data_IF_184085421807
#
_entry.id   IF_184085421807
#
_cell.length_a   1.000
_cell.length_b   1.000
_cell.length_c   1.000
_cell.angle_alpha   90.00
_cell.angle_beta   90.00
_cell.angle_gamma   90.00
#
_symmetry.space_group_name_H-M   'P 1'
#
loop_
_entity.id
_entity.type
_entity.pdbx_description
1 polymer ?
#
# COMPACT_ATOMS: atom_id res chain seq x y z
N UNK A 1 23.39 -28.47 -10.18
CA UNK A 1 24.62 -28.70 -9.15
C UNK A 1 24.66 -27.72 -8.33
N UNK A 2 24.84 -28.24 -7.05
CA UNK A 2 25.53 -27.16 -5.72
C UNK A 2 25.15 -25.75 -5.86
N UNK A 3 23.75 -25.82 -5.70
CA UNK A 3 23.32 -24.25 -4.63
C UNK A 3 24.41 -23.82 -3.33
N UNK A 4 24.78 -22.93 -3.35
CA UNK A 4 25.59 -22.42 -1.91
C UNK A 4 24.60 -21.27 -1.37
N UNK A 5 23.90 -22.62 -0.72
CA UNK A 5 23.43 -22.00 0.26
C UNK A 5 24.04 -21.25 1.59
N UNK A 6 24.19 -19.55 1.73
CA UNK A 6 24.94 -19.14 2.83
C UNK A 6 23.63 -19.04 3.77
N UNK A 7 23.99 -19.86 4.69
CA UNK A 7 23.16 -19.90 6.23
C UNK A 7 24.28 -18.97 6.60
N UNK A 8 23.53 -17.16 7.07
CA UNK A 8 23.58 -16.44 7.76
C UNK A 8 23.09 -16.36 9.51
N UNK A 9 24.48 -17.36 10.28
CA UNK A 9 23.95 -17.88 11.39
C UNK A 9 24.11 -16.84 12.32
N UNK A 10 22.43 -16.18 12.86
CA UNK A 10 22.45 -15.57 13.58
C UNK A 10 23.02 -15.05 14.81
N UNK A 11 23.93 -14.65 15.42
CA UNK A 11 24.79 -14.43 16.48
C UNK A 11 24.17 -14.01 17.72
N UNK A 12 22.82 -14.32 18.18
CA UNK A 12 22.16 -14.50 18.72
C UNK A 12 20.99 -15.41 19.74
N UNK A 13 21.63 -16.77 19.28
CA UNK A 13 21.42 -18.01 19.86
C UNK A 13 21.90 -18.81 20.57
N UNK A 14 22.84 -17.96 21.55
CA UNK A 14 24.00 -18.52 22.41
C UNK A 14 23.54 -18.35 23.85
N UNK A 15 22.51 -18.38 24.30
CA UNK A 15 22.34 -19.04 25.95
C UNK A 15 21.91 -20.19 25.77
N UNK A 16 22.60 -21.03 25.77
CA UNK A 16 22.88 -22.79 25.71
C UNK A 16 23.70 -23.52 26.34
N UNK A 17 23.69 -23.76 27.24
CA UNK A 17 24.26 -24.86 27.92
C UNK A 17 25.76 -24.96 28.08
N UNK A 18 26.56 -24.05 28.43
CA UNK A 18 28.18 -24.97 28.63
C UNK A 18 27.69 -26.05 30.12
N UNK A 19 27.53 -27.65 29.56
CA UNK A 19 27.87 -28.75 30.04
C UNK A 19 29.78 -28.83 30.31
N UNK A 20 30.38 -28.15 31.42
CA UNK A 20 31.41 -28.64 31.47
C UNK A 20 31.23 -30.20 32.55
N UNK A 21 31.81 -30.88 31.79
CA UNK A 21 32.25 -32.35 32.96
C UNK A 21 33.44 -32.40 33.41
N UNK A 22 33.44 -31.93 34.69
CA UNK A 22 34.79 -32.09 35.52
C UNK A 22 34.41 -33.67 36.29
N UNK A 23 35.32 -34.31 35.82
CA UNK A 23 35.45 -35.79 36.54
C UNK A 23 36.29 -35.51 37.42
N UNK A 24 35.73 -35.46 39.00
CA UNK A 24 36.96 -35.21 40.13
C UNK A 24 35.93 -35.61 41.41
N UNK A 25 36.47 -36.84 41.84
CA UNK A 25 36.49 -37.29 43.11
C UNK A 25 35.78 -36.89 43.98
N UNK A 26 34.74 -36.77 44.62
CA UNK A 26 34.63 -37.13 45.83
C UNK A 26 34.24 -35.90 47.45
N UNK A 27 32.99 -35.23 47.09
CA UNK A 27 32.14 -34.77 48.33
C UNK A 27 30.73 -34.96 48.51
N UNK A 28 29.92 -35.09 49.00
CA UNK A 28 28.50 -35.33 49.21
C UNK A 28 28.49 -33.73 49.32
N UNK A 29 27.80 -33.52 47.96
CA UNK A 29 27.41 -31.47 47.28
C UNK A 29 25.75 -31.88 47.36
N UNK A 30 25.00 -31.08 48.45
CA UNK A 30 23.49 -30.74 47.84
C UNK A 30 23.52 -31.37 46.53
N UNK A 31 22.30 -31.92 46.08
CA UNK A 31 22.10 -31.65 44.74
C UNK A 31 21.29 -30.15 44.71
N UNK A 32 22.06 -28.82 43.79
CA UNK A 32 20.88 -28.07 43.56
C UNK A 32 20.27 -28.07 42.42
N UNK A 33 18.93 -28.06 42.91
CA UNK A 33 17.49 -28.40 42.40
C UNK A 33 17.78 -27.54 40.87
N UNK A 34 17.71 -27.75 39.63
CA UNK A 34 17.97 -27.15 39.01
C UNK A 34 16.49 -26.51 38.95
N UNK A 35 16.42 -24.80 38.60
CA UNK A 35 15.44 -24.09 38.44
C UNK A 35 14.07 -24.01 37.68
N UNK A 36 13.08 -24.38 37.91
CA UNK A 36 11.79 -24.99 37.61
C UNK A 36 10.95 -23.24 36.63
N UNK A 37 11.30 -23.16 36.01
CA UNK A 37 10.79 -22.45 35.27
C UNK A 37 9.29 -22.59 34.41
N UNK A 38 8.15 -21.77 34.43
CA UNK A 38 6.86 -21.64 34.14
C UNK A 38 6.68 -20.70 33.63
N UNK A 39 5.54 -20.64 32.50
CA UNK A 39 5.14 -19.60 31.64
C UNK A 39 3.72 -19.57 31.75
N UNK A 40 3.51 -18.29 31.94
CA UNK A 40 1.66 -18.01 31.56
C UNK A 40 1.49 -16.60 30.23
N UNK A 41 0.73 -17.04 29.76
CA UNK A 41 0.71 -16.18 28.43
C UNK A 41 -1.25 -16.13 29.28
N UNK A 42 -1.30 -14.29 28.04
CA UNK A 42 -2.38 -13.55 28.64
C UNK A 42 -2.70 -12.57 27.37
N UNK A 43 -3.98 -13.29 26.67
CA UNK A 43 -4.48 -11.98 25.59
C UNK A 43 -5.31 -10.48 26.48
N UNK A 44 -4.99 -9.68 26.10
CA UNK A 44 -5.78 -8.65 26.78
C UNK A 44 -7.31 -8.28 26.21
N UNK A 45 -8.15 -8.51 26.94
CA UNK A 45 -9.60 -8.64 26.74
C UNK A 45 -9.95 -6.67 27.10
N UNK A 46 -11.21 -6.88 26.08
CA UNK A 46 -12.20 -5.16 26.42
C UNK A 46 -12.10 -4.67 28.23
N UNK A 47 -11.41 -3.85 28.63
CA UNK A 47 -11.72 -3.48 29.73
C UNK A 47 -10.73 -3.78 30.92
N UNK A 48 -9.73 -4.74 30.48
CA UNK A 48 -8.78 -4.86 30.96
C UNK A 48 -7.51 -3.69 31.48
N UNK A 49 -6.46 -3.63 32.39
CA UNK A 49 -5.81 -2.82 32.38
C UNK A 49 -4.19 -3.58 32.76
N UNK A 50 -3.24 -3.58 33.02
CA UNK A 50 -1.79 -4.07 33.07
C UNK A 50 -2.47 -4.46 34.59
N UNK A 51 -2.09 -3.63 35.74
CA UNK A 51 -1.84 -3.79 36.39
C UNK A 51 -3.28 -4.95 36.94
N UNK A 52 -4.34 -5.60 36.39
CA UNK A 52 -5.34 -6.09 36.19
C UNK A 52 -4.72 -7.57 36.01
N UNK A 53 -4.12 -7.59 34.94
CA UNK A 53 -3.69 -8.76 34.16
C UNK A 53 -2.53 -9.02 35.02
N UNK A 54 -1.43 -8.15 35.47
CA UNK A 54 -0.40 -9.07 36.52
C UNK A 54 -1.36 -9.37 37.67
N UNK A 55 -2.48 -9.13 38.40
CA UNK A 55 -2.84 -9.13 39.60
C UNK A 55 -3.43 -10.97 39.30
N UNK A 56 -4.32 -11.10 38.09
CA UNK A 56 -4.23 -12.70 36.98
C UNK A 56 -3.48 -13.65 37.30
N UNK A 57 -2.41 -12.91 36.78
CA UNK A 57 -1.15 -13.66 36.58
C UNK A 57 -0.35 -13.81 37.99
N UNK A 58 -1.45 -13.88 39.20
CA UNK A 58 -0.93 -13.96 40.44
C UNK A 58 0.94 -12.92 40.50
N UNK A 59 1.38 -12.16 40.11
CA UNK A 59 2.47 -10.95 39.89
C UNK A 59 1.71 -10.07 41.12
N UNK A 60 2.04 -10.37 42.41
CA UNK A 60 1.81 -10.01 43.68
C UNK A 60 2.79 -8.37 44.01
N UNK A 61 3.66 -9.37 44.60
CA UNK A 61 4.65 -8.57 45.42
C UNK A 61 5.43 -7.74 44.97
N UNK A 62 5.98 -7.80 43.35
CA UNK A 62 6.92 -7.29 42.69
C UNK A 62 5.71 -6.14 41.40
N UNK A 63 4.66 -6.16 41.30
CA UNK A 63 3.33 -5.15 40.94
C UNK A 63 3.84 -3.87 40.38
N UNK A 64 4.11 -3.50 41.72
CA UNK A 64 4.69 -2.33 42.02
C UNK A 64 5.37 -1.30 41.05
N UNK A 65 6.22 -2.42 41.53
CA UNK A 65 7.92 -1.77 40.71
C UNK A 65 7.77 -1.90 39.39
N UNK A 66 7.01 -3.13 38.96
CA UNK A 66 7.25 -3.40 37.31
C UNK A 66 6.02 -2.35 36.61
N UNK A 67 5.17 -1.65 37.84
CA UNK A 67 4.53 -0.73 36.88
C UNK A 67 5.10 0.63 36.80
N UNK A 68 5.84 0.67 38.13
CA UNK A 68 6.74 2.14 38.32
C UNK A 68 7.92 2.32 37.29
N UNK A 69 8.78 0.82 36.76
CA UNK A 69 9.50 0.65 35.98
C UNK A 69 8.97 0.90 34.92
N UNK A 70 8.39 0.50 33.88
CA UNK A 70 7.39 0.99 32.77
C UNK A 70 7.18 2.27 32.70
N UNK A 71 6.42 2.76 33.47
CA UNK A 71 6.17 4.50 33.77
C UNK A 71 7.42 5.05 33.85
N UNK A 72 8.57 4.71 34.12
CA UNK A 72 9.63 5.86 33.77
C UNK A 72 10.46 5.40 32.62
N UNK A 73 9.79 4.17 32.10
CA UNK A 73 10.55 3.87 30.42
C UNK A 73 9.52 4.54 29.14
N UNK A 74 8.30 5.06 30.25
CA UNK A 74 7.45 5.78 28.93
C UNK A 74 6.37 4.73 28.05
N UNK A 75 6.23 3.82 29.02
CA UNK A 75 5.62 2.82 28.78
C UNK A 75 4.13 3.33 28.57
N UNK A 76 3.35 3.52 27.26
CA UNK A 76 1.74 3.85 26.54
C UNK A 76 0.70 3.46 27.32
N UNK A 77 0.84 3.24 29.03
CA UNK A 77 -0.19 2.48 29.39
C UNK A 77 -1.71 2.77 28.61
N UNK A 78 -2.25 3.76 28.35
CA UNK A 78 -3.36 4.04 27.77
C UNK A 78 -3.78 3.46 26.50
N UNK A 79 -2.43 2.54 25.96
CA UNK A 79 -3.10 1.85 24.39
C UNK A 79 -2.70 0.59 24.89
N UNK A 80 -3.12 0.09 26.04
CA UNK A 80 -2.92 -1.47 26.15
C UNK A 80 -4.28 -1.88 25.56
N UNK A 81 -4.36 -2.21 24.54
CA UNK A 81 -5.53 -2.45 23.61
C UNK A 81 -5.96 -3.92 23.62
N UNK A 82 -7.50 -4.16 23.73
CA UNK A 82 -7.56 -5.89 23.31
C UNK A 82 -7.10 -6.75 21.97
N UNK A 83 -6.41 -7.65 22.21
CA UNK A 83 -5.60 -8.27 21.39
C UNK A 83 -4.12 -8.21 21.68
N UNK A 84 -3.64 -7.37 22.23
CA UNK A 84 -2.44 -7.31 22.78
C UNK A 84 -2.02 -8.76 23.68
N UNK A 85 -0.39 -8.94 23.88
CA UNK A 85 -0.20 -10.46 24.31
C UNK A 85 0.77 -9.65 25.61
N UNK A 86 0.45 -10.61 27.09
CA UNK A 86 1.47 -10.82 27.71
C UNK A 86 2.07 -11.69 27.66
N UNK A 87 3.18 -12.20 27.94
CA UNK A 87 3.74 -13.51 28.58
C UNK A 87 4.21 -13.06 29.91
N UNK A 88 4.27 -14.31 30.40
CA UNK A 88 5.03 -14.03 31.87
C UNK A 88 5.94 -15.34 32.03
N UNK A 89 6.78 -15.29 32.56
CA UNK A 89 8.17 -16.13 32.95
C UNK A 89 8.18 -16.21 34.51
N UNK A 90 7.93 -16.85 35.29
CA UNK A 90 8.53 -17.44 36.46
C UNK A 90 9.64 -17.86 36.64
N UNK A 91 10.42 -17.90 37.59
CA UNK A 91 11.37 -18.87 38.41
C UNK A 91 11.71 -19.30 39.88
N UNK A 92 10.92 -20.48 39.75
CA UNK A 92 10.49 -21.24 40.87
C UNK A 92 9.60 -20.44 41.72
N UNK A 93 8.65 -20.44 40.77
CA UNK A 93 7.44 -19.30 41.71
C UNK A 93 7.33 -17.91 40.98
N UNK A 94 8.79 -17.44 41.55
CA UNK A 94 8.70 -15.77 41.74
C UNK A 94 9.45 -15.38 39.81
N UNK A 95 8.64 -14.12 39.95
CA UNK A 95 8.56 -13.33 38.74
C UNK A 95 9.81 -13.38 38.07
N UNK A 96 10.15 -13.44 37.28
CA UNK A 96 11.67 -13.35 36.24
C UNK A 96 11.45 -12.16 35.15
N UNK A 97 10.11 -12.76 34.08
CA UNK A 97 10.15 -11.81 33.14
C UNK A 97 8.59 -11.32 33.06
N UNK A 98 8.35 -10.32 31.98
CA UNK A 98 7.32 -10.09 31.25
C UNK A 98 7.24 -9.80 30.06
N UNK A 99 7.06 -9.97 28.50
CA UNK A 99 7.24 -9.90 27.79
C UNK A 99 5.41 -8.80 27.19
N UNK A 100 5.73 -7.82 27.00
CA UNK A 100 4.34 -7.15 26.45
C UNK A 100 4.49 -6.95 24.96
N UNK A 101 3.61 -7.37 24.17
CA UNK A 101 3.48 -6.97 22.48
C UNK A 101 2.28 -6.72 22.05
N UNK A 102 2.17 -5.64 22.07
CA UNK A 102 1.01 -5.10 21.19
C UNK A 102 1.08 -5.33 19.84
N UNK A 103 2.42 -5.15 18.82
CA UNK A 103 2.13 -5.73 17.47
C UNK A 103 3.99 -6.15 17.27
N UNK A 104 3.88 -6.66 16.02
CA UNK A 104 5.25 -6.71 15.59
C UNK A 104 6.58 -5.73 15.90
N UNK A 105 5.99 -4.46 16.21
CA UNK A 105 7.01 -3.48 16.03
C UNK A 105 7.46 -2.74 17.42
N UNK A 106 5.82 -3.12 18.67
CA UNK A 106 6.08 -2.88 19.97
C UNK A 106 6.02 -3.79 21.04
N UNK A 107 7.02 -4.11 21.36
CA UNK A 107 7.06 -4.74 22.62
C UNK A 107 8.42 -4.62 23.04
N UNK A 108 7.69 -4.63 24.40
CA UNK A 108 8.24 -4.50 25.81
C UNK A 108 8.68 -5.57 26.65
N UNK A 109 9.72 -5.34 27.30
CA UNK A 109 10.23 -6.77 27.68
C UNK A 109 11.05 -6.11 29.66
N UNK A 110 10.28 -6.79 30.09
CA UNK A 110 10.61 -6.26 31.92
C UNK A 110 11.50 -7.39 32.34
N UNK A 111 12.45 -7.69 33.05
CA UNK A 111 13.33 -8.55 33.11
C UNK A 111 13.56 -7.78 34.30
N UNK A 112 13.64 -8.86 35.75
CA UNK A 112 14.21 -8.75 36.99
C UNK A 112 15.55 -9.06 37.08
N UNK A 113 16.54 -7.88 37.60
CA UNK A 113 17.59 -8.63 38.13
C UNK A 113 17.99 -7.94 39.41
N UNK A 114 18.81 -8.35 40.06
CA UNK A 114 19.26 -8.65 41.73
C UNK A 114 18.90 -7.95 42.45
N UNK A 115 18.92 -7.13 41.95
CA UNK A 115 18.83 -5.28 42.65
C UNK A 115 17.22 -4.48 42.26
N UNK A 116 17.38 -4.44 40.38
CA UNK A 116 16.48 -3.61 39.94
C UNK A 116 15.81 -4.40 38.67
N UNK A 117 14.63 -3.90 38.14
CA UNK A 117 14.27 -4.12 37.22
C UNK A 117 14.37 -3.37 35.86
N UNK A 118 14.94 -4.35 34.98
CA UNK A 118 15.50 -3.82 33.39
C UNK A 118 14.37 -3.20 32.80
N UNK A 119 14.15 -2.29 32.14
CA UNK A 119 13.06 -2.33 30.68
C UNK A 119 13.81 -2.03 29.44
N UNK A 120 13.96 -3.23 28.63
CA UNK A 120 14.29 -3.08 27.15
C UNK A 120 12.97 -3.23 26.17
N UNK A 121 13.15 -2.11 25.30
CA UNK A 121 12.18 -1.98 24.23
C UNK A 121 13.02 -2.36 23.18
N UNK A 122 12.72 -3.76 22.98
CA UNK A 122 12.80 -4.54 21.75
C UNK A 122 12.97 -3.61 20.83
N UNK A 123 13.08 -2.71 20.04
CA UNK A 123 12.83 -2.77 17.85
C UNK A 123 13.53 -3.63 17.49
N UNK A 124 12.07 -4.05 16.43
CA UNK A 124 12.47 -5.16 16.16
C UNK A 124 13.58 -5.08 14.70
N UNK A 125 14.17 -6.07 14.81
CA UNK A 125 14.91 -5.76 13.31
C UNK A 125 13.94 -6.08 12.09
N UNK A 126 13.71 -4.88 11.89
CA UNK A 126 13.11 -4.82 9.73
C UNK A 126 14.17 -4.88 9.39
N UNK A 127 14.26 -6.14 8.53
CA UNK A 127 14.89 -6.41 7.33
C UNK A 127 13.69 -6.10 6.61
N UNK A 128 14.39 -5.41 5.05
CA UNK A 128 14.25 -5.24 3.94
C UNK A 128 14.46 -6.06 2.42
N UNK A 129 13.51 -6.58 1.94
CA UNK A 129 14.32 -7.84 0.80
C UNK A 129 13.19 -7.70 -0.06
N UNK A 130 14.22 -7.51 -1.13
CA UNK A 130 14.17 -7.07 -2.69
C UNK A 130 13.29 -8.86 -2.94
N UNK A 131 12.35 -8.65 -4.09
CA UNK A 131 11.56 -10.02 -4.28
C UNK A 131 10.98 -9.62 -5.70
N UNK A 132 11.02 -10.27 -6.66
CA UNK A 132 10.52 -10.61 -7.93
C UNK A 132 9.10 -11.25 -7.88
N UNK A 133 8.45 -10.03 -7.86
CA UNK A 133 6.77 -10.90 -8.21
C UNK A 133 6.19 -10.87 -9.56
N UNK A 134 5.66 -12.01 -10.46
CA UNK A 134 5.45 -11.95 -11.63
C UNK A 134 4.65 -12.98 -11.58
N UNK A 135 3.25 -12.89 -12.79
CA UNK A 135 2.19 -13.69 -13.22
C UNK A 135 1.44 -13.14 -14.22
N UNK A 136 0.78 -14.30 -14.93
CA UNK A 136 -0.14 -14.29 -15.69
C UNK A 136 -1.53 -13.47 -15.55
N UNK A 137 -2.66 -12.38 -15.79
CA UNK A 137 -3.58 -12.15 -15.66
C UNK A 137 -4.55 -13.24 -16.26
N UNK A 138 -5.42 -14.27 -15.33
CA UNK A 138 -6.26 -15.17 -15.38
C UNK A 138 -7.68 -15.00 -15.66
N UNK A 139 -8.04 -14.06 -14.69
CA UNK A 139 -9.56 -13.09 -14.65
C UNK A 139 -9.27 -11.69 -14.16
N UNK A 140 -9.12 -10.80 -13.24
CA UNK A 140 -8.51 -10.08 -12.87
C UNK A 140 -7.07 -9.97 -12.94
N UNK A 141 -6.44 -8.62 -12.58
CA UNK A 141 -5.03 -8.25 -12.43
C UNK A 141 -5.57 -8.75 -10.78
N UNK A 142 -6.02 -7.85 -10.19
CA UNK A 142 -6.32 -8.10 -8.57
C UNK A 142 -6.49 -9.53 -8.21
N UNK A 143 -7.18 -10.83 -8.58
CA UNK A 143 -7.33 -11.70 -8.68
C UNK A 143 -5.96 -12.63 -8.60
N UNK A 144 -5.59 -12.15 -9.62
CA UNK A 144 -4.15 -13.10 -10.04
C UNK A 144 -3.06 -12.86 -9.29
N UNK A 145 -3.01 -11.36 -8.79
CA UNK A 145 -1.76 -10.88 -7.90
C UNK A 145 -1.87 -11.85 -6.50
N UNK A 146 -3.32 -11.83 -6.04
CA UNK A 146 -3.88 -12.39 -4.44
C UNK A 146 -3.34 -13.83 -4.56
N UNK A 147 -3.64 -14.93 -5.60
CA UNK A 147 -3.25 -16.17 -6.35
C UNK A 147 -1.88 -16.71 -6.32
N UNK A 148 -1.24 -15.37 -6.31
CA UNK A 148 0.23 -15.44 -6.48
C UNK A 148 0.67 -15.46 -5.12
N UNK A 149 0.27 -15.13 -3.75
CA UNK A 149 0.17 -15.28 -2.40
C UNK A 149 0.74 -13.65 -2.26
N UNK A 150 -0.15 -12.43 -2.96
CA UNK A 150 0.61 -11.08 -2.56
C UNK A 150 -1.19 -10.95 -1.87
N UNK A 151 -0.74 -9.28 -1.28
CA UNK A 151 -1.89 -8.63 -0.46
C UNK A 151 -2.45 -7.67 -1.24
N UNK A 152 -3.80 -6.89 -1.05
CA UNK A 152 -4.33 -6.52 -1.46
C UNK A 152 -3.93 -4.85 -2.07
N UNK A 153 -2.64 -4.72 -0.95
CA UNK A 153 -2.10 -3.67 -1.17
C UNK A 153 -1.16 -3.56 -1.85
N UNK A 154 -0.37 -4.53 -2.44
CA UNK A 154 0.61 -4.39 -3.65
C UNK A 154 0.05 -3.97 -5.08
N UNK A 155 -1.26 -4.71 -5.20
CA UNK A 155 -2.50 -4.19 -6.14
C UNK A 155 -2.46 -2.97 -6.13
N UNK A 156 -2.95 -2.61 -5.09
CA UNK A 156 -2.98 -1.18 -5.21
C UNK A 156 -1.93 -0.25 -5.67
N UNK A 157 -0.92 -0.45 -5.37
CA UNK A 157 0.17 0.44 -5.17
C UNK A 157 0.61 -0.30 -6.87
N UNK A 158 0.18 -1.15 -6.91
CA UNK A 158 1.32 -1.66 -8.37
C UNK A 158 0.03 -0.80 -9.88
N UNK A 159 -1.28 -0.49 -9.35
CA UNK A 159 -2.15 0.03 -10.18
C UNK A 159 -2.16 1.36 -9.98
N UNK A 160 -1.79 1.78 -9.14
CA UNK A 160 -1.40 3.42 -8.84
C UNK A 160 -0.08 3.98 -9.70
N UNK A 161 1.22 3.11 -10.07
CA UNK A 161 2.58 3.23 -10.74
C UNK A 161 1.35 3.62 -11.82
N UNK A 162 0.72 3.03 -12.57
CA UNK A 162 0.53 3.24 -14.34
C UNK A 162 -1.04 3.60 -14.52
N UNK A 163 -1.62 4.34 -12.98
CA UNK A 163 -2.72 5.29 -12.96
C UNK A 163 -3.05 5.85 -14.11
N UNK A 164 -2.15 6.78 -14.45
CA UNK A 164 -2.08 7.73 -15.41
C UNK A 164 -1.97 7.10 -17.19
N UNK A 165 -1.63 5.87 -17.45
CA UNK A 165 -1.19 5.10 -18.72
C UNK A 165 -2.63 3.87 -18.95
N UNK A 166 -2.67 3.16 -17.99
CA UNK A 166 -3.81 1.88 -17.96
C UNK A 166 -4.69 2.39 -17.24
N UNK A 167 -6.23 2.05 -17.34
CA UNK A 167 -7.15 1.36 -16.84
C UNK A 167 -7.89 -0.16 -15.89
N UNK A 168 -7.05 -0.27 -15.20
CA UNK A 168 -6.66 -1.65 -14.59
C UNK A 168 -7.80 -2.46 -14.18
N UNK A 169 -9.42 -1.75 -14.62
CA UNK A 169 -10.57 -2.28 -14.73
C UNK A 169 -11.25 -2.76 -15.92
N UNK A 170 -10.58 -2.36 -17.01
CA UNK A 170 -11.34 -1.79 -18.29
C UNK A 170 -10.25 -2.47 -19.50
N UNK A 171 -9.15 -2.37 -19.53
CA UNK A 171 -7.75 -2.73 -20.41
C UNK A 171 -7.69 -3.39 -20.06
N UNK A 172 -7.21 -4.70 -19.00
CA UNK A 172 -6.44 -5.70 -18.52
C UNK A 172 -7.48 -6.54 -19.19
N UNK A 173 -6.59 -7.92 -19.36
CA UNK A 173 -7.40 -9.07 -20.07
C UNK A 173 -6.52 -10.09 -19.90
N UNK A 174 -7.58 -11.76 -19.93
CA UNK A 174 -6.81 -12.77 -19.86
C UNK A 174 -5.58 -13.12 -20.63
N UNK A 175 -4.50 -13.70 -20.23
CA UNK A 175 -3.43 -13.97 -20.83
C UNK A 175 -2.12 -12.69 -20.63
N UNK A 176 -2.53 -11.57 -20.38
CA UNK A 176 -1.72 -10.34 -19.93
C UNK A 176 -0.84 -10.54 -18.81
N UNK A 177 0.33 -9.97 -18.31
CA UNK A 177 0.94 -10.53 -17.65
C UNK A 177 1.69 -9.18 -16.63
N UNK A 178 2.25 -9.33 -15.69
CA UNK A 178 2.82 -8.55 -14.49
C UNK A 178 3.75 -9.20 -13.97
N UNK A 179 5.25 -7.88 -13.81
CA UNK A 179 6.55 -7.85 -13.02
C UNK A 179 6.67 -7.16 -12.15
N UNK A 180 7.06 -7.12 -11.06
CA UNK A 180 6.76 -6.26 -9.88
C UNK A 180 8.36 -6.63 -9.31
N UNK A 181 9.13 -5.87 -9.17
CA UNK A 181 10.21 -5.74 -8.58
C UNK A 181 10.33 -4.69 -7.13
N UNK A 182 9.60 -5.45 -5.76
CA UNK A 182 9.11 -4.42 -5.10
C UNK A 182 10.25 -4.89 -3.70
N UNK A 183 10.10 -4.15 -3.04
CA UNK A 183 10.90 -4.41 -1.73
C UNK A 183 9.57 -4.76 -0.70
N UNK A 184 9.80 -6.08 0.34
CA UNK A 184 9.17 -6.20 1.09
C UNK A 184 9.91 -6.43 2.23
N UNK A 185 8.94 -5.85 3.05
CA UNK A 185 9.56 -5.18 4.98
C UNK A 185 9.33 -6.47 5.63
N UNK A 186 10.37 -6.92 6.39
CA UNK A 186 10.09 -8.06 7.34
C UNK A 186 10.51 -7.99 8.89
N UNK A 187 9.59 -8.47 9.47
CA UNK A 187 10.23 -8.24 11.12
C UNK A 187 10.50 -10.01 12.19
N UNK A 188 11.23 -10.46 12.10
CA UNK A 188 11.47 -11.59 12.84
C UNK A 188 11.26 -12.64 11.78
N UNK A 189 11.38 -12.26 10.11
CA UNK A 189 10.70 -13.38 9.38
C UNK A 189 9.45 -13.27 9.00
N UNK A 190 8.67 -12.71 9.42
CA UNK A 190 7.16 -12.41 9.33
C UNK A 190 7.26 -11.18 8.56
N UNK A 191 6.55 -11.19 7.42
CA UNK A 191 6.05 -10.56 6.37
C UNK A 191 5.36 -9.44 6.92
N UNK A 192 5.17 -8.05 6.80
CA UNK A 192 5.33 -6.87 7.47
C UNK A 192 4.04 -6.07 6.43
N UNK A 193 4.97 -5.36 5.43
CA UNK A 193 4.51 -4.53 4.17
C UNK A 193 5.46 -4.24 2.95
N UNK A 194 4.84 -3.85 2.02
CA UNK A 194 5.90 -3.38 1.34
C UNK A 194 6.52 -2.39 1.57
N UNK A 195 7.42 -2.14 1.12
CA UNK A 195 8.28 -0.73 0.83
C UNK A 195 7.96 0.74 -0.39
N UNK A 196 8.91 -0.36 -1.10
CA UNK A 196 8.55 0.62 -2.35
C UNK A 196 8.68 -0.35 -3.42
N UNK A 197 7.74 -0.13 -4.54
CA UNK A 197 7.95 -0.87 -6.06
C UNK A 197 9.54 0.25 -6.56
N UNK A 198 10.00 -0.69 -6.96
CA UNK A 198 11.36 -0.46 -7.77
C UNK A 198 11.77 -0.52 -8.63
N UNK A 199 10.57 -1.60 -9.27
CA UNK A 199 9.96 -1.35 -10.60
C UNK A 199 8.98 -2.24 -11.08
N UNK A 200 8.36 -1.75 -12.28
CA UNK A 200 7.06 -2.58 -12.35
C UNK A 200 6.56 -2.80 -13.92
N UNK A 201 6.30 -3.50 -14.43
CA UNK A 201 6.06 -3.89 -15.55
C UNK A 201 4.53 -4.13 -16.28
N UNK A 202 3.76 -3.95 -16.85
CA UNK A 202 2.54 -4.69 -17.47
C UNK A 202 2.95 -4.70 -18.75
N UNK A 203 2.23 -6.22 -19.28
CA UNK A 203 2.21 -6.19 -20.80
C UNK A 203 0.55 -6.88 -21.46
N UNK A 204 0.27 -6.63 -22.39
CA UNK A 204 -0.87 -7.07 -22.74
C UNK A 204 -1.49 -6.29 -24.00
N UNK A 205 -2.82 -6.47 -24.42
CA UNK A 205 -3.19 -6.22 -25.32
C UNK A 205 -3.23 -4.83 -25.43
N UNK A 206 -3.53 -3.69 -24.45
CA UNK A 206 -3.15 -2.44 -24.04
C UNK A 206 -2.34 -1.63 -24.12
N UNK A 207 -1.33 -2.97 -24.12
CA UNK A 207 0.39 -2.11 -24.36
C UNK A 207 0.99 -2.65 -23.83
N UNK A 208 2.59 -2.61 -23.61
CA UNK A 208 3.88 -2.86 -22.67
C UNK A 208 4.21 -1.40 -21.63
N UNK A 209 4.24 -1.82 -20.34
CA UNK A 209 4.16 -0.44 -19.81
C UNK A 209 5.32 -0.32 -18.71
N UNK A 210 6.09 0.19 -18.73
CA UNK A 210 7.02 -0.21 -17.32
C UNK A 210 7.35 1.30 -16.52
N UNK A 211 7.16 1.18 -15.55
CA UNK A 211 7.63 2.19 -14.62
C UNK A 211 9.03 1.78 -13.84
N UNK A 212 10.14 2.49 -13.55
CA UNK A 212 11.07 2.04 -12.84
C UNK A 212 11.26 3.46 -11.72
N UNK A 213 11.04 3.43 -10.20
CA UNK A 213 11.15 4.24 -9.63
C UNK A 213 12.80 5.13 -9.72
N UNK A 214 12.74 5.90 -9.54
CA UNK A 214 14.46 6.58 -9.63
C UNK A 214 13.74 8.10 -8.31
N UNK A 215 15.16 8.23 -7.59
CA UNK A 215 14.97 9.25 -6.86
C UNK A 215 16.15 10.37 -7.45
N UNK A 216 15.82 11.47 -8.06
CA UNK A 216 17.07 12.10 -8.05
C UNK A 216 18.11 13.06 -7.26
N UNK A 217 19.06 13.02 -6.83
CA UNK A 217 19.97 14.03 -6.10
C UNK A 217 19.48 14.82 -5.38
N UNK A 218 18.43 15.58 -5.43
CA UNK A 218 17.75 17.01 -5.32
C UNK A 218 16.29 16.54 -4.36
N UNK A 219 16.45 14.96 -4.46
CA UNK A 219 15.35 14.16 -3.69
C UNK A 219 14.00 14.30 -4.10
N UNK A 220 13.99 14.87 -5.56
CA UNK A 220 12.86 14.58 -6.22
C UNK A 220 12.63 13.02 -6.77
N UNK A 221 11.21 12.30 -6.47
CA UNK A 221 11.07 10.86 -6.86
C UNK A 221 10.28 10.42 -7.43
N UNK A 222 9.86 9.53 -8.18
CA UNK A 222 8.49 9.49 -9.39
C UNK A 222 8.93 8.16 -10.12
N UNK A 223 7.67 7.45 -10.61
CA UNK A 223 7.75 6.72 -11.52
C UNK A 223 8.09 7.48 -13.05
N UNK A 224 8.82 6.51 -13.83
CA UNK A 224 9.46 6.73 -15.36
C UNK A 224 9.24 6.12 -16.10
N UNK A 225 9.14 6.07 -17.04
CA UNK A 225 9.18 5.17 -18.20
C UNK A 225 10.48 4.96 -18.83
N UNK A 226 11.00 3.80 -19.78
CA UNK A 226 12.16 3.66 -19.89
C UNK A 226 12.84 4.71 -20.33
N UNK A 227 12.37 5.53 -21.43
CA UNK A 227 13.03 6.66 -21.69
C UNK A 227 13.29 8.17 -20.58
N UNK A 228 12.97 7.59 -19.36
CA UNK A 228 12.86 8.91 -18.21
C UNK A 228 11.63 9.45 -18.29
N UNK A 229 10.42 9.29 -19.24
CA UNK A 229 9.91 10.56 -19.01
C UNK A 229 9.12 9.78 -17.74
N UNK A 230 7.92 11.19 -17.18
CA UNK A 230 7.26 10.53 -15.68
C UNK A 230 6.09 10.05 -16.42
N UNK A 231 5.69 8.91 -15.51
CA UNK A 231 4.50 8.29 -15.57
C UNK A 231 3.43 8.81 -15.41
N UNK A 232 3.32 9.68 -14.51
CA UNK A 232 2.18 10.65 -13.80
C UNK A 232 1.97 11.53 -15.01
N UNK A 233 0.75 11.71 -15.10
CA UNK A 233 -0.27 13.00 -15.90
C UNK A 233 -0.53 13.70 -15.19
N UNK A 234 -1.18 15.03 -15.53
CA UNK A 234 -1.95 15.94 -14.51
C UNK A 234 -3.02 15.64 -14.23
N UNK A 235 -3.24 14.38 -15.17
CA UNK A 235 -5.17 14.21 -15.09
C UNK A 235 -4.63 12.76 -14.94
N UNK A 236 -5.90 11.84 -14.35
CA UNK A 236 -6.07 10.37 -13.93
C UNK A 236 -6.55 10.37 -14.99
N UNK A 237 -6.85 8.90 -15.84
CA UNK A 237 -7.47 8.89 -16.99
C UNK A 237 -9.04 8.00 -16.56
N UNK A 238 -9.25 7.67 -15.25
CA UNK A 238 -10.94 7.26 -15.17
C UNK A 238 -11.16 8.09 -13.74
N UNK A 239 -12.27 8.83 -13.50
CA UNK A 239 -13.08 9.47 -12.19
C UNK A 239 -13.13 8.27 -10.90
N UNK A 240 -13.43 7.52 -11.59
CA UNK A 240 -14.11 5.94 -10.73
C UNK A 240 -13.74 4.98 -11.23
N UNK A 241 -14.16 4.20 -10.37
CA UNK A 241 -14.12 2.52 -11.04
C UNK A 241 -15.61 1.90 -11.58
N UNK A 242 -15.60 1.57 -12.50
CA UNK A 242 -17.01 1.37 -13.77
C UNK A 242 -17.09 0.32 -14.35
N UNK A 243 -18.08 -0.48 -14.91
CA UNK A 243 -18.10 -1.79 -15.37
C UNK A 243 -18.30 -1.27 -17.02
N UNK A 244 -18.68 -0.28 -17.58
CA UNK A 244 -18.46 -0.21 -18.99
C UNK A 244 -18.51 1.24 -19.24
N UNK A 245 -18.49 1.40 -20.62
CA UNK A 245 -18.85 2.98 -21.05
C UNK A 245 -20.29 2.64 -21.88
N UNK A 246 -21.05 3.06 -21.60
CA UNK A 246 -22.48 3.12 -22.50
C UNK A 246 -22.56 4.32 -23.01
N UNK A 247 -21.80 5.17 -23.66
CA UNK A 247 -21.68 6.06 -24.24
C UNK A 247 -20.80 6.99 -24.69
N UNK A 248 -19.86 7.12 -25.51
CA UNK A 248 -19.07 7.61 -26.13
C UNK A 248 -18.98 8.95 -26.73
N UNK A 249 -17.85 10.32 -26.39
CA UNK A 249 -17.81 11.63 -26.75
C UNK A 249 -18.50 11.32 -28.06
N UNK A 250 -18.94 12.31 -28.64
CA UNK A 250 -19.27 12.62 -30.33
C UNK A 250 -19.84 13.38 -30.65
N UNK A 251 -19.77 14.13 -32.33
CA UNK A 251 -20.04 15.57 -32.23
C UNK A 251 -21.78 15.79 -32.90
N UNK A 252 -21.98 14.28 -32.86
CA UNK A 252 -23.51 14.30 -33.61
C UNK A 252 -23.94 12.38 -32.64
N UNK A 253 -24.52 12.41 -31.61
CA UNK A 253 -25.52 11.03 -31.61
C UNK A 253 -26.70 11.59 -31.56
N UNK A 254 -28.00 10.72 -31.83
CA UNK A 254 -29.50 10.54 -31.75
C UNK A 254 -29.47 10.24 -30.33
N UNK A 255 -30.19 11.94 -29.64
CA UNK A 255 -30.31 11.35 -28.09
C UNK A 255 -31.60 10.70 -27.01
N UNK A 256 -30.86 10.19 -26.81
CA UNK A 256 -32.25 8.66 -26.05
C UNK A 256 -33.49 9.03 -25.54
N UNK A 257 -33.49 10.34 -24.62
CA UNK A 257 -34.35 10.88 -24.26
C UNK A 257 -35.26 11.88 -25.35
N UNK A 258 -34.58 12.93 -25.55
CA UNK A 258 -35.13 14.02 -26.19
C UNK A 258 -35.29 13.73 -27.70
N UNK A 259 -35.07 12.63 -28.37
CA UNK A 259 -35.25 11.73 -29.17
C UNK A 259 -34.94 13.04 -30.80
N UNK A 260 -34.18 13.49 -30.23
CA UNK A 260 -32.89 14.65 -31.66
C UNK A 260 -31.41 14.33 -31.62
N UNK A 261 -30.74 14.95 -32.95
CA UNK A 261 -29.70 14.40 -33.12
C UNK A 261 -28.79 15.80 -32.11
N UNK A 262 -28.05 15.89 -31.24
CA UNK A 262 -27.29 16.15 -30.72
C UNK A 262 -25.81 16.05 -30.24
N UNK A 263 -24.52 16.95 -30.28
CA UNK A 263 -23.53 16.25 -29.99
C UNK A 263 -23.35 15.76 -28.02
N UNK A 264 -22.77 15.04 -27.34
CA UNK A 264 -22.65 14.14 -26.65
C UNK A 264 -20.84 14.52 -26.28
N UNK A 265 -21.14 15.61 -25.18
CA UNK A 265 -19.49 16.16 -25.09
C UNK A 265 -18.90 15.66 -23.72
N UNK A 266 -18.86 14.25 -23.52
CA UNK A 266 -18.66 13.41 -22.64
C UNK A 266 -18.53 12.06 -22.56
N UNK A 267 -18.13 11.43 -21.98
CA UNK A 267 -18.35 9.94 -21.71
C UNK A 267 -19.35 9.72 -20.42
N UNK A 268 -20.23 8.16 -21.05
CA UNK A 268 -21.16 7.85 -19.77
C UNK A 268 -20.58 6.44 -19.27
N UNK A 269 -19.86 6.80 -17.84
CA UNK A 269 -19.60 5.43 -17.12
C UNK A 269 -20.79 4.81 -16.27
N UNK A 270 -20.68 3.69 -16.46
CA UNK A 270 -22.25 2.81 -15.83
C UNK A 270 -21.36 2.24 -14.77
N UNK A 271 -22.14 2.29 -13.45
CA UNK A 271 -21.82 1.42 -12.17
C UNK A 271 -22.71 1.83 -11.70
N UNK A 272 -23.00 0.98 -10.18
CA UNK A 272 -23.78 0.98 -9.15
C UNK A 272 -24.28 2.61 -8.99
N UNK A 273 -25.33 3.08 -8.08
CA UNK A 273 -25.22 4.25 -7.39
C UNK A 273 -24.74 4.33 -6.27
N UNK A 274 -24.20 4.88 -6.05
CA UNK A 274 -23.50 5.44 -4.75
C UNK A 274 -22.08 4.85 -4.51
N UNK A 275 -21.48 4.57 -6.39
CA UNK A 275 -20.29 4.12 -6.70
C UNK A 275 -19.51 5.63 -6.06
N UNK A 276 -17.99 5.59 -5.32
CA UNK A 276 -17.14 6.74 -5.23
C UNK A 276 -16.56 7.56 -6.21
N UNK A 277 -17.15 8.74 -6.70
CA UNK A 277 -16.15 9.56 -7.85
C UNK A 277 -15.17 10.58 -7.03
N UNK A 278 -13.79 10.20 -8.12
CA UNK A 278 -12.79 11.08 -7.40
C UNK A 278 -12.57 12.11 -8.58
N UNK A 279 -11.81 13.45 -8.54
CA UNK A 279 -11.20 14.67 -9.10
C UNK A 279 -10.08 13.45 -9.43
N UNK A 280 -10.15 14.06 -11.37
CA UNK A 280 -9.60 12.97 -12.12
C UNK A 280 -8.33 13.92 -11.82
N UNK A 281 -7.44 15.04 -11.06
CA UNK A 281 -6.58 15.87 -10.87
C UNK A 281 -6.49 16.81 -9.92
N UNK A 282 -5.63 17.16 -9.68
CA UNK A 282 -5.45 18.83 -8.79
C UNK A 282 -6.16 19.60 -9.14
N UNK A 283 -7.03 20.33 -8.60
CA UNK A 283 -7.60 21.21 -9.01
C UNK A 283 -8.64 22.08 -7.96
N UNK A 284 -9.13 23.28 -8.09
CA UNK A 284 -10.44 23.93 -7.75
C UNK A 284 -11.90 23.86 -7.71
N UNK A 285 -12.47 23.56 -7.21
CA UNK A 285 -13.78 23.45 -7.26
C UNK A 285 -14.69 24.64 -7.65
N UNK A 286 -15.13 24.49 -8.86
CA UNK A 286 -15.86 26.04 -9.65
C UNK A 286 -16.84 25.74 -9.66
N UNK A 287 -17.71 24.85 -9.44
CA UNK A 287 -19.41 24.51 -9.35
C UNK A 287 -19.20 23.39 -9.09
N UNK A 288 -20.65 23.35 -7.72
CA UNK A 288 -21.50 22.66 -7.21
C UNK A 288 -22.75 22.81 -6.56
N UNK A 289 -23.74 21.67 -7.30
CA UNK A 289 -24.95 21.98 -7.00
C UNK A 289 -25.76 21.60 -8.35
N UNK A 290 -27.04 22.03 -8.63
CA UNK A 290 -28.34 21.28 -9.53
C UNK A 290 -27.54 22.13 -10.61
N UNK A 291 -27.71 21.46 -11.80
CA UNK A 291 -27.38 22.33 -13.41
C UNK A 291 -28.35 21.99 -13.85
N UNK A 292 -29.38 22.07 -14.26
CA UNK A 292 -30.69 21.26 -15.68
C UNK A 292 -30.74 19.86 -16.14
N UNK A 293 -30.00 19.70 -16.95
CA UNK A 293 -30.08 18.02 -17.88
C UNK A 293 -28.90 17.46 -16.72
N UNK A 294 -28.10 18.05 -16.16
CA UNK A 294 -26.59 17.40 -15.50
C UNK A 294 -27.24 17.15 -14.09
N UNK A 295 -28.17 17.66 -13.65
CA UNK A 295 -29.07 17.50 -12.63
C UNK A 295 -27.45 17.59 -11.34
N UNK A 296 -27.46 16.86 -10.55
CA UNK A 296 -26.23 17.42 -9.43
C UNK A 296 -25.05 17.09 -9.96
N UNK A 297 -24.06 18.30 -9.96
CA UNK A 297 -22.99 18.68 -10.96
C UNK A 297 -21.68 19.16 -10.05
N UNK A 298 -20.61 18.63 -10.06
CA UNK A 298 -19.43 19.15 -9.86
C UNK A 298 -18.68 19.64 -11.27
N UNK A 299 -18.26 20.62 -10.98
CA UNK A 299 -16.96 21.05 -12.06
C UNK A 299 -15.80 21.68 -11.34
N UNK A 300 -14.65 20.73 -11.34
CA UNK A 300 -13.27 21.47 -10.90
C UNK A 300 -12.34 21.89 -12.63
N UNK A 301 -11.84 23.01 -12.04
CA UNK A 301 -10.54 23.57 -12.78
C UNK A 301 -9.00 23.25 -12.22
N UNK A 302 -8.70 22.31 -13.31
CA UNK A 302 -6.92 21.81 -13.48
C UNK A 302 -6.67 23.30 -13.73
N UNK A 303 -4.68 22.57 -13.95
CA UNK A 303 -3.98 23.60 -14.32
C UNK A 303 -3.75 23.09 -16.12
N UNK A 304 -3.49 23.83 -16.55
CA UNK A 304 -3.07 24.12 -18.05
C UNK A 304 -4.93 23.77 -18.82
N UNK A 305 -5.28 25.33 -18.20
CA UNK A 305 -6.76 25.35 -19.17
C UNK A 305 -7.37 23.81 -18.96
N UNK A 306 -7.47 22.71 -17.71
CA UNK A 306 -8.79 21.76 -18.09
C UNK A 306 -9.52 22.21 -16.87
N UNK A 307 -10.75 21.76 -17.47
CA UNK A 307 -11.81 21.31 -16.64
C UNK A 307 -12.66 20.29 -16.49
N UNK A 308 -12.83 19.40 -15.67
CA UNK A 308 -13.72 18.54 -15.62
C UNK A 308 -15.09 18.48 -14.85
N UNK A 309 -16.01 17.87 -15.81
CA UNK A 309 -17.13 17.76 -15.03
C UNK A 309 -17.89 16.60 -14.55
N UNK A 310 -18.45 16.30 -13.35
CA UNK A 310 -18.80 15.11 -12.76
C UNK A 310 -21.03 15.45 -12.58
N UNK A 311 -21.27 14.82 -13.57
CA UNK A 311 -22.55 15.05 -13.47
C UNK A 311 -23.73 13.88 -13.14
N UNK A 312 -25.13 13.84 -13.32
CA UNK A 312 -25.68 12.96 -12.93
C UNK A 312 -26.14 12.07 -11.10
N UNK A 313 -24.57 13.13 -10.37
CA UNK A 313 -24.46 12.83 -8.96
C UNK A 313 -25.56 12.24 -8.00
N UNK A 314 -25.55 11.30 -7.01
CA UNK A 314 -26.53 11.01 -6.41
C UNK A 314 -26.29 12.08 -4.88
N UNK A 315 -25.23 12.49 -4.65
CA UNK A 315 -24.69 13.27 -3.41
C UNK A 315 -23.85 13.74 -3.39
N UNK A 316 -22.85 15.25 -2.97
CA UNK A 316 -21.86 15.45 -2.86
C UNK A 316 -20.71 14.63 -1.52
N UNK A 317 -19.55 14.45 -1.83
CA UNK A 317 -18.37 14.53 -0.79
C UNK A 317 -19.28 15.38 0.09
N UNK A 318 -18.81 14.72 1.88
CA UNK A 318 -19.08 15.42 2.91
C UNK A 318 -17.85 16.75 2.72
N UNK A 319 -17.99 17.57 3.16
CA UNK A 319 -16.89 18.88 2.96
C UNK A 319 -16.41 19.43 1.68
N UNK A 320 -17.11 19.27 0.32
CA UNK A 320 -17.10 19.91 -0.82
C UNK A 320 -17.52 21.11 -0.63
N UNK A 321 -16.95 21.86 -0.94
CA UNK A 321 -17.75 23.46 -1.23
C UNK A 321 -16.94 24.43 -2.74
N UNK A 322 -17.43 25.07 -3.53
CA UNK A 322 -16.94 25.83 -4.18
C UNK A 322 -15.88 26.33 -3.49
N UNK A 323 -14.56 26.55 -4.89
CA UNK A 323 -13.64 27.26 -3.85
C UNK A 323 -12.71 26.44 -3.51
N UNK A 324 -12.90 25.24 -2.84
CA UNK A 324 -12.23 23.95 -2.50
C UNK A 324 -11.09 23.64 -3.18
N UNK A 325 -9.81 23.52 -2.55
CA UNK A 325 -8.70 22.56 -3.49
C UNK A 325 -8.72 21.74 -3.75
N UNK A 326 -8.96 20.66 -4.07
CA UNK A 326 -8.74 18.85 -3.89
C UNK A 326 -7.70 18.41 -4.90
N UNK A 327 -7.35 17.52 -4.42
CA UNK A 327 -6.21 16.42 -5.31
C UNK A 327 -6.38 15.63 -5.75
N UNK A 328 -5.79 15.00 -7.26
CA UNK A 328 -5.96 13.97 -7.96
C UNK A 328 -6.57 12.78 -6.90
N UNK A 329 -7.90 12.10 -7.45
CA UNK A 329 -8.04 10.74 -6.50
C UNK A 329 -8.92 11.45 -5.29
N UNK A 330 -8.85 12.13 -5.14
CA UNK A 330 -9.99 12.79 -3.90
C UNK A 330 -11.31 12.68 -4.14
N UNK A 331 -12.25 12.40 -3.35
CA UNK A 331 -13.10 12.00 -3.37
C UNK A 331 -14.13 13.00 -3.44
N UNK A 332 -14.93 13.25 -4.71
CA UNK A 332 -15.85 14.90 -4.76
C UNK A 332 -17.36 14.53 -4.46
N UNK A 333 -18.24 13.10 -5.25
CA UNK A 333 -19.14 13.03 -4.85
C UNK A 333 -19.66 11.19 -5.10
N UNK A 334 -20.51 10.94 -5.31
CA UNK A 334 -20.93 9.50 -5.61
C UNK A 334 -21.95 9.36 -6.96
N UNK A 335 -21.54 8.72 -7.34
CA UNK A 335 -22.75 8.18 -8.74
C UNK A 335 -24.27 7.85 -8.67
N UNK A 336 -25.20 8.43 -9.10
CA UNK A 336 -26.45 8.67 -9.05
C UNK A 336 -27.42 8.64 -10.51
N UNK A 337 -28.40 8.97 -10.43
CA UNK A 337 -29.10 9.21 -11.82
C UNK A 337 -29.94 10.46 -11.87
N UNK A 338 -29.72 11.47 -10.99
CA UNK A 338 -30.03 12.89 -11.40
C UNK A 338 -30.02 13.75 -12.33
N UNK A 339 -31.10 14.42 -12.68
CA UNK A 339 -31.62 15.32 -13.70
C UNK A 339 -31.94 14.33 -15.03
N UNK A 340 -31.11 14.49 -16.68
CA UNK A 340 -31.91 14.19 -17.25
C UNK A 340 -30.77 13.19 -17.71
N UNK A 341 -31.03 11.86 -17.02
CA UNK A 341 -30.89 10.89 -16.98
C UNK A 341 -31.85 9.46 -17.24
N UNK A 342 -31.53 8.25 -18.09
CA UNK A 342 -32.40 6.57 -18.35
C UNK A 342 -31.62 6.23 -17.17
N UNK A 343 -30.34 5.78 -16.15
CA UNK A 343 -30.43 4.92 -15.24
C UNK A 343 -29.09 5.85 -14.98
N UNK A 344 -28.40 4.63 -13.62
CA UNK A 344 -27.25 4.89 -13.16
C UNK A 344 -26.48 4.87 -13.66
N UNK A 345 -25.46 6.61 -14.14
CA UNK A 345 -24.28 6.37 -14.75
C UNK A 345 -23.91 7.95 -14.21
N UNK A 346 -22.12 7.97 -14.50
CA UNK A 346 -21.82 9.30 -14.56
C UNK A 346 -21.18 9.80 -16.27
N UNK A 347 -22.30 11.08 -15.77
CA UNK A 347 -21.78 11.79 -17.70
C UNK A 347 -20.41 12.57 -16.82
N UNK A 348 -19.11 11.98 -17.66
CA UNK A 348 -18.19 13.12 -17.36
C UNK A 348 -17.66 13.57 -18.74
N UNK A 349 -17.57 14.86 -18.49
CA UNK A 349 -17.01 15.77 -19.41
C UNK A 349 -16.02 16.18 -19.16
N UNK A 350 -14.46 16.58 -19.99
CA UNK A 350 -13.62 17.10 -20.25
C UNK A 350 -13.17 18.07 -20.89
N UNK A 351 -13.18 19.30 -20.37
CA UNK A 351 -12.29 20.75 -21.29
C UNK A 351 -11.50 21.00 -21.83
N UNK A 352 -10.68 21.58 -22.35
CA UNK A 352 -9.31 22.38 -22.99
C UNK A 352 -9.92 23.41 -23.00
N UNK A 353 -9.41 24.74 -22.55
CA UNK A 353 -9.38 25.88 -23.34
C UNK A 353 -11.22 26.21 -23.55
N UNK A 354 -11.91 26.06 -22.25
CA UNK A 354 -13.51 25.94 -22.30
C UNK A 354 -14.28 25.04 -23.77
N UNK A 355 -13.64 24.30 -24.40
CA UNK A 355 -13.80 23.39 -25.40
C UNK A 355 -14.12 21.95 -24.91
N UNK A 356 -15.14 21.24 -25.37
CA UNK A 356 -15.37 20.13 -24.66
C UNK A 356 -14.60 18.96 -25.33
N UNK A 357 -13.34 18.04 -24.98
CA UNK A 357 -12.64 17.04 -25.62
C UNK A 357 -13.18 15.70 -25.52
N UNK A 358 -12.38 15.09 -26.46
CA UNK A 358 -12.58 13.03 -25.80
C UNK A 358 -11.48 13.01 -24.79
N UNK A 359 -12.17 12.64 -24.05
CA UNK A 359 -11.24 12.20 -22.54
C UNK A 359 -10.32 10.71 -23.34
N UNK A 360 -11.01 10.40 -23.77
CA UNK A 360 -9.33 8.87 -24.38
C UNK A 360 -9.05 9.66 -25.23
N UNK A 361 -8.91 10.81 -26.00
CA UNK A 361 -8.19 10.74 -27.20
C UNK A 361 -6.83 12.04 -27.05
N UNK A 362 -7.40 13.06 -25.41
CA UNK A 362 -6.52 14.56 -25.26
C UNK A 362 -5.37 13.86 -24.79
N UNK A 363 -4.32 14.47 -25.76
CA UNK A 363 -3.30 14.30 -25.13
C UNK A 363 -3.19 14.99 -23.22
N UNK A 364 -2.70 14.56 -22.59
CA UNK A 364 -2.61 15.31 -21.41
C UNK A 364 -1.36 15.48 -20.67
N UNK A 365 -1.16 16.32 -20.80
CA UNK A 365 0.80 16.97 -19.99
C UNK A 365 0.96 16.51 -18.98
N UNK A 366 2.25 15.06 -19.00
CA UNK A 366 3.16 14.80 -18.00
C UNK A 366 3.81 15.63 -17.48
N UNK A 367 3.96 14.67 -15.72
CA UNK A 367 4.73 15.81 -14.70
C UNK A 367 6.17 15.72 -15.40
N UNK A 368 7.20 16.30 -15.39
CA UNK A 368 8.63 16.74 -15.55
C UNK A 368 9.20 15.42 -15.87
N UNK A 369 9.69 15.31 -16.63
CA UNK A 369 10.87 14.03 -17.04
C UNK A 369 12.00 13.90 -15.92
N UNK A 370 12.48 13.21 -15.80
CA UNK A 370 14.02 13.27 -15.70
C UNK A 370 14.78 14.26 -16.40
N UNK A 371 15.57 14.91 -15.27
CA UNK A 371 16.30 16.26 -15.49
C UNK A 371 17.21 15.86 -16.44
N UNK A 372 17.85 16.66 -17.42
CA UNK A 372 19.05 16.00 -18.31
C UNK A 372 20.09 15.88 -17.90
N UNK A 373 20.70 16.85 -16.45
CA UNK A 373 21.84 16.75 -15.65
C UNK A 373 21.85 15.39 -15.05
N UNK A 374 20.62 14.21 -15.05
CA UNK A 374 20.50 13.13 -14.39
C UNK A 374 20.43 11.71 -14.87
N UNK A 375 19.94 12.15 -16.30
CA UNK A 375 19.63 11.15 -17.50
C UNK A 375 20.13 10.13 -17.26
N UNK A 376 22.01 10.39 -17.15
CA UNK A 376 23.06 9.32 -17.36
C UNK A 376 22.72 8.42 -16.35
N UNK A 377 22.52 9.17 -14.75
CA UNK A 377 22.45 8.22 -14.01
C UNK A 377 21.10 7.59 -13.60
N UNK A 378 20.16 8.01 -14.25
CA UNK A 378 18.89 7.22 -14.30
C UNK A 378 18.58 6.29 -15.15
N UNK A 379 19.63 6.38 -16.51
CA UNK A 379 20.08 5.22 -17.68
C UNK A 379 20.27 3.91 -16.67
N UNK A 380 21.82 4.48 -16.20
CA UNK A 380 22.61 3.25 -15.13
C UNK A 380 21.98 3.16 -14.17
N UNK A 381 21.08 3.19 -13.28
CA UNK A 381 19.94 2.71 -12.45
C UNK A 381 18.68 1.92 -13.24
N UNK A 382 18.49 2.11 -14.52
CA UNK A 382 17.71 1.38 -15.21
C UNK A 382 17.94 -0.02 -15.47
N UNK A 383 19.48 -0.16 -16.23
CA UNK A 383 19.72 -0.65 -16.98
C UNK A 383 20.31 -1.76 -16.02
N UNK A 384 20.50 -1.38 -14.74
CA UNK A 384 20.97 -2.03 -13.61
C UNK A 384 19.84 -3.29 -13.05
N UNK A 385 18.83 -2.28 -13.38
CA UNK A 385 17.46 -3.12 -12.59
C UNK A 385 16.95 -3.99 -13.40
N UNK A 386 17.41 -3.57 -14.93
CA UNK A 386 16.46 -4.39 -16.49
C UNK A 386 17.39 -5.74 -15.98
N UNK A 387 18.51 -5.60 -15.76
CA UNK A 387 19.56 -6.89 -15.46
C UNK A 387 19.82 -7.58 -14.46
N UNK A 388 19.34 -7.17 -13.08
CA UNK A 388 19.02 -7.92 -12.30
C UNK A 388 17.77 -8.78 -12.07
N UNK A 389 16.77 -8.34 -13.00
CA UNK A 389 15.19 -8.48 -12.78
C UNK A 389 15.09 -9.64 -13.94
N UNK A 390 16.31 -10.02 -15.08
CA UNK A 390 16.46 -10.69 -16.42
C UNK A 390 16.96 -12.24 -15.59
N UNK A 391 18.45 -11.56 -14.81
CA UNK A 391 18.77 -12.52 -14.08
C UNK A 391 18.05 -13.25 -13.33
N UNK A 392 17.08 -12.59 -12.51
CA UNK A 392 16.24 -13.98 -11.58
C UNK A 392 15.10 -14.16 -12.08
N UNK A 393 14.63 -13.87 -13.55
CA UNK A 393 13.00 -14.13 -14.25
C UNK A 393 13.56 -15.68 -14.93
N UNK A 394 14.29 -15.89 -14.80
CA UNK A 394 14.75 -17.15 -15.72
C UNK A 394 13.97 -17.23 -16.87
N UNK A 395 14.19 -18.80 -17.50
CA UNK A 395 13.76 -19.26 -18.69
C UNK A 395 11.99 -18.55 -19.11
N UNK A 396 11.36 -17.66 -18.86
CA UNK A 396 10.48 -17.14 -18.91
C UNK A 396 10.75 -15.98 -19.87
N UNK A 397 10.96 -16.04 -21.17
CA UNK A 397 10.67 -15.73 -21.84
C UNK A 397 10.88 -13.90 -21.64
N UNK A 398 11.98 -13.38 -22.84
CA UNK A 398 11.82 -11.55 -22.68
C UNK A 398 10.83 -10.67 -21.88
N UNK A 399 11.16 -9.97 -20.68
CA UNK A 399 10.54 -9.01 -20.01
C UNK A 399 10.83 -7.79 -20.51
N UNK A 400 11.62 -7.85 -21.84
CA UNK A 400 12.15 -6.39 -21.83
C UNK A 400 12.04 -6.36 -23.47
N UNK A 401 11.67 -5.17 -24.34
CA UNK A 401 11.98 -5.12 -25.80
C UNK A 401 13.74 -5.22 -26.12
N UNK A 402 13.50 -6.26 -26.95
CA UNK A 402 14.74 -5.83 -27.90
C UNK A 402 15.36 -4.89 -28.27
N UNK A 403 16.46 -4.55 -27.93
CA UNK A 403 17.31 -3.33 -28.37
C UNK A 403 17.41 -2.98 -29.26
N UNK A 404 16.27 -1.63 -29.96
CA UNK A 404 16.57 -1.60 -31.00
C UNK A 404 18.01 -0.78 -31.73
N UNK A 405 18.80 -1.66 -32.05
CA UNK A 405 20.21 -1.63 -32.98
C UNK A 405 20.04 -0.59 -33.62
#
# INVERSE_FOLDING_TARGET
MNGLRITYISKYSIIALLIFTIIGCGKKTDKATEPTFTEAMHIVKRGENLETILEKLSVVDCRLRILTALKNAGFPFRKCLPGDTILLTKKDGEFCSLTYRQDLQNTYFVVRDTTCYLISMKYPIVDTMLTLVQGDVNSTLYESMLTSGETSNLVIRFADVFAWELDFFTETQNGDSFFIYVEKTFCDSVFIDYASIVFACYKGEAGDFYGVYFRDPEGHEDYYNLEGKSLRKSLLKSPLRFSYISSYFSKRRYHPILKVWRPHHGLDYVAPIGTPISSIGDGKVVFKGWKGGYGNLVEVRHKNNFRSRYGHLSRFAKGLYVGKHVKSGELIGYLGSTGLSTGPHLHFELHKNGVPVNPLKVKIPRAPSVKEKYMIQYENHRDSLLHIIESISGDRGEVFPEDPT
#
